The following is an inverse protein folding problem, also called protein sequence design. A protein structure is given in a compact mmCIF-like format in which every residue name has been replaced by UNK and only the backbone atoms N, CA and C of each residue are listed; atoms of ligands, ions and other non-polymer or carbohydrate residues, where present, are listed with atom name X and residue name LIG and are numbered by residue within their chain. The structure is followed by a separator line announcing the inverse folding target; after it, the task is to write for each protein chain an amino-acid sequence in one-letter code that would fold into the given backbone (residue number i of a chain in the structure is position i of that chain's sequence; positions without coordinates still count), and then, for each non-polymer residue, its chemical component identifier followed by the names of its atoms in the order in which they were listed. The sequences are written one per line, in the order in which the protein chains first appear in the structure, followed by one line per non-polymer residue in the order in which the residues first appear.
data_IF_396154459743
#
_entry.id   IF_396154459743
#
_cell.length_a   1.000
_cell.length_b   1.000
_cell.length_c   1.000
_cell.angle_alpha   90.00
_cell.angle_beta   90.00
_cell.angle_gamma   90.00
#
_symmetry.space_group_name_H-M   'P 1'
#
loop_
_entity.id
_entity.type
_entity.pdbx_description
1 polymer ?
#
# COMPACT_ATOMS: atom_id res chain seq x y z
N UNK A 1 -2.32 39.50 18.98
CA UNK A 1 -2.49 37.89 19.41
C UNK A 1 -2.98 37.84 17.80
N UNK A 2 -1.96 37.94 16.62
CA UNK A 2 -2.03 37.49 15.10
C UNK A 2 -2.45 36.15 14.80
N UNK A 3 -3.49 35.16 15.04
CA UNK A 3 -3.45 33.85 14.61
C UNK A 3 -2.68 33.86 13.27
N UNK A 4 -2.11 32.47 13.75
CA UNK A 4 -1.38 31.41 12.92
C UNK A 4 -2.36 31.07 11.51
N UNK A 5 -2.25 31.52 10.09
CA UNK A 5 -3.15 31.56 9.65
C UNK A 5 -2.71 29.55 9.13
N UNK A 6 -3.41 28.38 9.66
CA UNK A 6 -3.22 27.13 8.90
C UNK A 6 -2.71 27.34 7.48
N UNK A 7 -1.22 26.57 6.88
CA UNK A 7 -1.14 26.83 5.40
C UNK A 7 -1.74 25.27 5.07
N UNK A 8 -2.43 25.57 3.81
CA UNK A 8 -3.16 24.85 3.08
C UNK A 8 -2.55 24.25 2.31
N UNK A 9 -1.92 22.43 2.70
CA UNK A 9 -1.59 21.68 2.05
C UNK A 9 -2.41 21.18 0.45
N UNK A 10 -1.82 21.64 -0.62
CA UNK A 10 -2.39 21.26 -1.95
C UNK A 10 -1.53 20.52 -3.10
N UNK A 11 -1.29 19.46 -2.64
CA UNK A 11 -0.56 18.37 -3.44
C UNK A 11 -1.37 17.86 -4.63
N UNK A 12 -1.07 19.03 -5.89
CA UNK A 12 -1.19 18.82 -7.34
C UNK A 12 -0.16 17.23 -7.64
N UNK A 13 -1.08 16.34 -8.12
CA UNK A 13 -0.34 15.23 -8.99
C UNK A 13 -1.14 14.92 -10.59
N UNK A 14 -0.37 15.46 -11.57
CA UNK A 14 -1.26 15.57 -12.91
C UNK A 14 -0.20 14.22 -13.35
N UNK A 15 -0.97 13.75 -13.81
CA UNK A 15 -0.58 12.48 -14.91
C UNK A 15 -0.71 12.20 -16.29
N UNK A 16 0.08 11.71 -16.95
CA UNK A 16 -0.09 11.65 -18.14
C UNK A 16 0.07 10.35 -18.88
N UNK A 17 -1.31 9.44 -18.51
CA UNK A 17 -1.31 7.86 -19.02
C UNK A 17 -0.91 7.53 -20.43
N UNK A 18 0.53 6.76 -20.82
CA UNK A 18 0.27 6.52 -22.08
C UNK A 18 -0.95 5.06 -22.11
N UNK A 19 -1.82 5.59 -23.00
CA UNK A 19 -3.05 4.12 -23.41
C UNK A 19 -1.96 2.72 -24.17
N UNK A 20 -2.25 1.76 -22.71
CA UNK A 20 -2.09 0.47 -23.61
C UNK A 20 -3.13 -0.34 -23.06
N UNK A 21 -3.89 -0.23 -24.30
CA UNK A 21 -4.86 -1.19 -25.05
C UNK A 21 -5.19 -2.72 -24.43
N UNK A 22 -6.00 -3.08 -23.78
CA UNK A 22 -7.29 -4.09 -23.65
C UNK A 22 -7.15 -4.69 -24.62
N UNK A 23 -6.99 -5.49 -25.59
CA UNK A 23 -8.33 -5.97 -26.09
C UNK A 23 -8.02 -7.87 -26.57
N UNK A 24 -9.28 -8.66 -26.10
CA UNK A 24 -8.80 -9.93 -26.34
C UNK A 24 -8.61 -10.07 -28.24
N UNK A 25 -7.99 -11.54 -28.18
CA UNK A 25 -7.95 -11.84 -29.58
C UNK A 25 -9.83 -12.31 -30.02
N UNK A 26 -9.74 -11.75 -31.45
CA UNK A 26 -10.94 -12.53 -32.18
C UNK A 26 -10.38 -12.28 -33.34
N UNK A 27 -10.65 -13.71 -34.34
CA UNK A 27 -9.98 -13.98 -35.43
C UNK A 27 -11.06 -13.36 -36.83
N UNK A 28 -10.59 -12.79 -37.44
CA UNK A 28 -11.54 -12.85 -38.58
C UNK A 28 -10.61 -11.47 -39.98
N UNK A 29 -10.28 -12.49 -40.87
CA UNK A 29 -9.79 -12.07 -42.15
C UNK A 29 -9.98 -10.40 -42.38
N UNK A 30 -9.50 -9.71 -42.78
CA UNK A 30 -9.61 -8.48 -43.14
C UNK A 30 -8.31 -8.18 -44.42
N UNK A 31 -8.44 -7.70 -45.22
CA UNK A 31 -7.69 -7.29 -46.47
C UNK A 31 -6.85 -6.27 -46.57
N UNK A 32 -5.63 -6.19 -46.45
CA UNK A 32 -5.30 -5.25 -46.70
C UNK A 32 -5.00 -4.21 -47.37
N UNK A 33 -4.84 -2.64 -47.13
CA UNK A 33 -4.64 -1.48 -47.81
C UNK A 33 -2.86 -0.87 -47.66
N UNK A 34 -2.79 -0.19 -48.39
CA UNK A 34 -1.56 0.12 -48.61
C UNK A 34 -1.56 1.07 -47.40
N UNK A 35 0.33 1.25 -47.25
CA UNK A 35 0.89 2.10 -45.85
C UNK A 35 0.43 3.35 -46.07
N UNK A 36 0.12 4.15 -44.80
CA UNK A 36 -0.12 5.32 -44.61
C UNK A 36 1.11 6.28 -44.66
N UNK A 37 1.68 7.02 -44.80
CA UNK A 37 3.09 7.95 -45.12
C UNK A 37 3.09 8.11 -43.52
N UNK A 38 4.58 8.11 -43.06
CA UNK A 38 5.33 8.38 -42.16
C UNK A 38 5.01 9.55 -42.05
N UNK A 39 4.36 11.00 -41.10
CA UNK A 39 4.68 12.11 -40.98
C UNK A 39 5.99 11.87 -39.65
N UNK A 40 7.17 12.55 -39.89
CA UNK A 40 7.85 12.88 -39.53
C UNK A 40 7.61 13.45 -38.26
N UNK A 41 7.72 13.52 -36.91
CA UNK A 41 6.99 13.64 -35.53
C UNK A 41 8.33 15.07 -35.55
N UNK A 42 7.56 16.22 -34.63
CA UNK A 42 8.40 17.57 -34.83
C UNK A 42 9.13 17.00 -33.45
N UNK A 43 10.38 17.07 -33.13
CA UNK A 43 10.97 17.03 -31.99
C UNK A 43 10.48 17.86 -30.78
N UNK A 44 9.52 17.40 -30.08
CA UNK A 44 8.41 18.43 -28.63
C UNK A 44 9.48 19.17 -28.21
N UNK A 45 9.56 20.65 -28.28
CA UNK A 45 10.21 21.05 -27.42
C UNK A 45 10.00 21.05 -25.95
N UNK A 46 11.16 20.46 -24.89
CA UNK A 46 10.39 20.39 -23.16
C UNK A 46 9.93 22.20 -23.11
N UNK A 47 8.54 21.84 -22.04
CA UNK A 47 8.14 23.24 -22.01
C UNK A 47 9.21 23.32 -20.74
N UNK A 48 10.02 24.87 -20.79
CA UNK A 48 10.88 25.28 -19.63
C UNK A 48 9.79 26.25 -19.32
N UNK A 49 8.65 25.91 -18.66
CA UNK A 49 7.49 26.83 -17.50
C UNK A 49 8.11 26.87 -16.43
N UNK A 50 9.36 27.78 -15.87
CA UNK A 50 9.43 27.75 -14.33
C UNK A 50 8.02 27.64 -13.62
N UNK A 51 7.65 26.98 -12.62
CA UNK A 51 6.48 27.11 -11.86
C UNK A 51 6.87 28.48 -10.82
N UNK A 52 5.58 28.85 -10.78
CA UNK A 52 5.76 30.14 -9.90
C UNK A 52 6.09 29.65 -8.11
N UNK A 53 6.72 31.02 -8.10
CA UNK A 53 7.35 30.56 -6.73
C UNK A 53 6.80 30.66 -5.60
N UNK A 54 6.80 29.76 -4.59
CA UNK A 54 5.90 30.06 -3.29
C UNK A 54 4.42 30.91 -2.94
N UNK A 55 4.27 31.35 -3.79
CA UNK A 55 2.81 32.34 -4.24
C UNK A 55 1.90 31.43 -4.76
N UNK A 56 2.18 30.49 -5.20
CA UNK A 56 1.27 29.72 -5.79
C UNK A 56 0.78 28.29 -5.22
N UNK A 57 1.22 28.23 -4.19
CA UNK A 57 0.96 26.83 -3.32
C UNK A 57 1.69 25.79 -3.74
N UNK A 58 2.47 25.48 -4.52
CA UNK A 58 3.20 24.32 -5.39
C UNK A 58 4.85 23.96 -4.47
N UNK A 59 5.01 23.81 -3.77
CA UNK A 59 6.56 23.13 -3.33
C UNK A 59 7.08 22.43 -4.03
N UNK A 60 6.94 21.74 -4.86
CA UNK A 60 7.64 21.29 -6.08
C UNK A 60 6.44 19.93 -6.86
N UNK A 61 7.11 19.98 -8.26
CA UNK A 61 6.17 18.86 -8.89
C UNK A 61 7.90 18.11 -9.24
N UNK A 62 7.51 16.84 -9.41
CA UNK A 62 8.56 16.17 -9.34
C UNK A 62 7.85 14.62 -9.37
N UNK A 63 8.52 13.87 -11.01
CA UNK A 63 8.06 12.37 -11.13
C UNK A 63 9.47 11.12 -11.84
N UNK A 64 10.16 12.37 -11.74
CA UNK A 64 11.64 11.44 -12.11
C UNK A 64 11.41 9.98 -11.01
N UNK A 65 11.42 8.97 -12.05
CA UNK A 65 11.82 7.28 -11.52
C UNK A 65 10.95 7.12 -10.59
N UNK A 66 9.52 7.67 -10.23
CA UNK A 66 8.79 6.77 -9.86
C UNK A 66 7.84 5.79 -10.88
N UNK A 67 8.24 4.56 -10.42
CA UNK A 67 8.00 3.03 -11.39
C UNK A 67 6.55 2.60 -11.24
N UNK A 68 5.71 2.27 -12.36
CA UNK A 68 4.22 1.69 -11.84
C UNK A 68 3.22 2.78 -11.92
N UNK A 69 2.20 2.50 -11.63
CA UNK A 69 0.88 3.35 -11.85
C UNK A 69 0.79 3.78 -10.13
N UNK A 70 0.02 4.32 -9.94
CA UNK A 70 -0.46 4.95 -8.94
C UNK A 70 -1.55 4.07 -8.38
N UNK A 71 -1.34 3.39 -6.83
CA UNK A 71 -2.12 2.26 -6.30
C UNK A 71 -3.40 2.90 -5.13
N UNK A 72 -2.59 3.41 -4.34
CA UNK A 72 -2.88 4.38 -2.65
C UNK A 72 -2.85 5.64 -2.92
N UNK A 73 -3.73 6.13 -1.83
CA UNK A 73 -3.54 7.61 -1.54
C UNK A 73 -2.21 7.69 -1.08
N UNK A 74 -1.61 8.72 -1.08
CA UNK A 74 -0.11 9.01 -0.35
C UNK A 74 -0.24 9.40 0.88
N UNK A 75 0.26 8.85 1.94
CA UNK A 75 0.05 8.16 3.33
C UNK A 75 1.06 9.69 3.94
N UNK A 76 0.68 11.15 3.99
CA UNK A 76 1.77 11.83 4.95
C UNK A 76 2.16 11.38 6.37
N UNK A 77 3.49 11.50 7.02
CA UNK A 77 3.57 11.01 8.14
C UNK A 77 5.14 11.63 8.55
N UNK A 78 5.34 11.32 9.99
CA UNK A 78 6.92 11.76 10.65
C UNK A 78 7.43 10.30 10.47
N UNK A 79 8.34 10.03 10.65
CA UNK A 79 9.57 9.05 10.68
C UNK A 79 9.93 8.86 12.22
N UNK A 80 10.01 10.31 12.83
CA UNK A 80 10.62 10.60 14.08
C UNK A 80 9.54 10.82 14.75
N UNK A 81 10.31 11.00 16.20
CA UNK A 81 9.27 11.47 17.36
C UNK A 81 9.47 12.72 17.58
N UNK A 82 10.83 13.32 16.82
CA UNK A 82 10.83 14.80 17.14
C UNK A 82 10.38 15.39 16.08
N UNK A 83 9.55 15.04 14.81
CA UNK A 83 8.37 15.15 13.85
C UNK A 83 9.57 17.11 13.03
N UNK A 84 10.55 16.37 12.74
CA UNK A 84 11.62 17.14 12.33
C UNK A 84 11.37 17.13 10.72
N UNK A 85 10.74 16.39 9.95
CA UNK A 85 10.60 16.22 8.38
C UNK A 85 9.30 15.04 8.01
N UNK A 86 8.55 15.84 7.35
CA UNK A 86 7.89 15.24 6.93
C UNK A 86 7.81 14.35 5.84
N UNK A 87 7.16 13.01 5.52
CA UNK A 87 7.57 12.30 4.28
C UNK A 87 6.39 12.08 3.79
N UNK A 88 6.08 11.70 2.20
CA UNK A 88 4.68 10.99 1.51
C UNK A 88 5.52 9.50 1.22
N UNK A 89 4.73 8.30 1.63
CA UNK A 89 4.36 7.41 0.98
C UNK A 89 4.02 6.61 0.32
N UNK A 90 4.18 6.60 -1.11
CA UNK A 90 2.85 6.07 -2.29
C UNK A 90 3.23 4.74 -2.74
N UNK A 91 2.20 4.29 -3.01
CA UNK A 91 1.78 2.86 -3.34
C UNK A 91 2.19 3.01 -4.69
N UNK A 92 2.70 1.91 -5.52
CA UNK A 92 2.56 1.90 -6.67
C UNK A 92 1.99 0.50 -6.91
N UNK A 93 1.86 -0.09 -8.50
CA UNK A 93 1.76 -1.43 -9.17
C UNK A 93 2.98 -2.79 -9.06
N UNK A 94 4.17 -1.66 -8.45
CA UNK A 94 5.45 -2.37 -8.23
C UNK A 94 6.18 -1.95 -7.47
N UNK A 95 6.04 -1.15 -6.35
CA UNK A 95 6.43 -1.47 -4.69
C UNK A 95 5.86 -0.09 -4.55
N UNK A 96 6.55 0.47 -3.42
CA UNK A 96 6.37 1.46 -2.24
C UNK A 96 7.34 2.47 -2.04
N UNK A 97 6.89 3.64 -2.91
CA UNK A 97 8.24 4.72 -2.37
C UNK A 97 7.63 5.81 -1.14
N UNK A 98 9.29 5.75 -0.82
CA UNK A 98 9.20 6.76 0.58
C UNK A 98 9.91 8.10 -0.25
N UNK A 99 9.32 9.19 0.01
CA UNK A 99 9.84 10.56 -0.54
C UNK A 99 9.50 11.94 0.23
N UNK A 100 10.64 12.07 0.42
CA UNK A 100 11.18 13.50 1.35
C UNK A 100 10.14 14.89 1.02
N UNK A 101 9.17 15.32 1.78
CA UNK A 101 8.42 16.66 1.20
C UNK A 101 9.05 17.49 0.88
N UNK A 102 10.34 18.30 1.86
CA UNK A 102 11.34 18.86 1.49
C UNK A 102 11.87 18.93 0.03
N UNK A 103 11.80 17.84 -0.55
CA UNK A 103 12.66 18.24 -1.70
C UNK A 103 11.93 17.42 -2.94
N UNK A 104 10.90 16.83 -2.91
CA UNK A 104 10.06 15.98 -3.69
C UNK A 104 11.15 14.60 -3.97
N UNK A 105 12.11 14.32 -3.51
CA UNK A 105 12.93 12.90 -4.54
C UNK A 105 12.92 11.82 -3.54
N UNK A 106 12.49 10.70 -4.02
CA UNK A 106 12.48 9.70 -4.08
C UNK A 106 13.86 9.08 -2.87
N UNK A 107 13.72 8.93 -1.51
CA UNK A 107 14.35 8.68 -0.18
C UNK A 107 14.81 7.45 -0.99
N UNK A 108 13.33 6.49 -0.75
CA UNK A 108 14.17 5.10 -1.23
C UNK A 108 12.63 4.21 -1.67
N UNK A 109 13.02 3.20 -2.21
CA UNK A 109 11.66 2.35 -3.05
C UNK A 109 11.84 0.98 -2.85
N UNK A 110 10.78 0.40 -2.38
CA UNK A 110 10.58 -1.12 -1.92
C UNK A 110 9.58 -1.65 -2.90
N UNK A 111 10.47 -3.10 -3.65
CA UNK A 111 10.01 -3.17 -4.71
C UNK A 111 9.01 -4.33 -4.55
N UNK A 112 7.52 -4.57 -4.48
CA UNK A 112 6.43 -5.32 -4.31
C UNK A 112 6.23 -6.96 -5.13
N UNK A 113 6.34 -7.78 -5.72
CA UNK A 113 5.68 -8.40 -6.50
C UNK A 113 4.03 -8.23 -7.31
N UNK A 114 3.36 -7.45 -6.47
CA UNK A 114 1.70 -6.99 -7.34
C UNK A 114 2.15 -5.19 -6.68
N UNK A 115 0.78 -4.46 -6.89
CA UNK A 115 0.40 -3.15 -6.88
C UNK A 115 0.26 -3.28 -4.79
N UNK A 116 0.96 -1.93 -4.61
CA UNK A 116 0.34 -1.79 -3.34
C UNK A 116 -1.09 -1.69 -2.64
N UNK A 117 -1.99 -1.89 -1.77
CA UNK A 117 -3.12 -2.10 -1.65
C UNK A 117 -3.58 -0.68 -0.43
N UNK A 118 -2.55 -1.43 1.01
CA UNK A 118 -2.59 -0.46 2.07
C UNK A 118 -1.20 -0.23 2.35
N UNK A 119 -1.49 0.46 3.12
CA UNK A 119 0.05 1.37 3.59
C UNK A 119 -0.01 1.86 4.75
N UNK A 120 0.39 1.40 6.07
CA UNK A 120 0.02 1.99 7.20
C UNK A 120 1.31 2.07 7.88
N UNK A 121 1.84 3.46 8.86
CA UNK A 121 3.05 3.39 9.41
C UNK A 121 2.93 3.20 10.89
N UNK A 122 3.50 2.44 11.14
CA UNK A 122 3.85 2.24 12.75
C UNK A 122 4.97 2.42 13.45
N UNK A 123 4.73 3.00 14.93
CA UNK A 123 5.43 2.92 15.46
C UNK A 123 6.83 2.84 15.76
N UNK A 124 8.22 3.42 15.92
CA UNK A 124 8.99 2.01 15.98
C UNK A 124 9.17 0.76 17.06
N UNK A 125 9.44 -0.29 16.57
CA UNK A 125 9.29 -1.51 16.61
C UNK A 125 10.86 -2.07 16.42
N UNK A 126 11.39 -1.39 15.70
CA UNK A 126 12.90 -1.97 15.67
C UNK A 126 14.12 -1.18 16.96
N UNK A 127 13.74 -0.15 17.39
CA UNK A 127 13.96 0.44 18.43
C UNK A 127 16.00 1.56 18.03
N UNK A 128 15.38 1.42 16.91
CA UNK A 128 15.99 2.58 16.04
C UNK A 128 16.00 4.62 15.89
N UNK A 129 14.86 4.41 16.27
CA UNK A 129 14.20 5.62 16.22
C UNK A 129 13.15 6.18 15.38
N UNK A 130 13.53 5.31 14.80
CA UNK A 130 12.44 5.77 12.73
C UNK A 130 11.23 4.25 12.91
N UNK A 131 10.07 5.12 12.57
CA UNK A 131 8.88 4.65 12.38
C UNK A 131 8.90 3.49 11.31
N UNK A 132 8.57 2.20 11.61
CA UNK A 132 8.42 1.25 10.12
C UNK A 132 7.08 1.11 9.69
N UNK A 133 7.03 0.69 8.47
CA UNK A 133 5.88 0.66 7.80
C UNK A 133 5.24 -0.92 7.44
N UNK A 134 4.14 -0.67 7.60
CA UNK A 134 3.26 -2.00 7.23
C UNK A 134 2.68 -1.96 6.16
N UNK A 135 2.85 -3.08 5.33
CA UNK A 135 1.64 -2.59 3.85
C UNK A 135 0.97 -4.20 3.32
N UNK A 136 0.28 -3.91 2.47
CA UNK A 136 0.04 -5.54 1.40
C UNK A 136 -0.01 -4.84 0.65
N UNK A 137 -0.40 -5.90 -0.59
CA UNK A 137 -0.23 -6.20 -1.95
C UNK A 137 -0.34 -6.87 -2.80
N UNK A 138 -0.85 -6.77 -3.70
CA UNK A 138 -1.70 -7.83 -4.44
C UNK A 138 -0.96 -8.69 -5.37
N UNK A 139 -0.49 -9.69 -4.24
CA UNK A 139 0.09 -10.72 -4.98
C UNK A 139 -0.66 -12.12 -4.13
N UNK A 140 -0.63 -13.22 -4.83
CA UNK A 140 -1.46 -14.87 -4.26
C UNK A 140 0.06 -15.55 -4.79
N UNK A 141 1.41 -15.06 -5.73
CA UNK A 141 2.32 -15.83 -5.87
C UNK A 141 3.86 -16.08 -4.73
N UNK A 142 3.49 -14.99 -3.96
CA UNK A 142 4.37 -14.23 -3.19
C UNK A 142 3.58 -13.82 -1.76
N UNK A 143 4.25 -13.74 -0.40
CA UNK A 143 4.21 -13.46 0.76
C UNK A 143 3.51 -11.88 0.24
N UNK A 144 2.46 -11.56 0.49
CA UNK A 144 1.81 -9.96 0.33
C UNK A 144 1.12 -9.23 1.57
N UNK A 145 2.00 -9.42 2.83
CA UNK A 145 1.75 -8.47 3.78
C UNK A 145 3.28 -8.60 4.55
N UNK A 146 3.61 -7.28 4.63
CA UNK A 146 5.16 -6.64 4.83
C UNK A 146 5.27 -5.89 5.79
N UNK A 147 6.48 -6.07 6.52
CA UNK A 147 6.64 -4.50 8.05
C UNK A 147 8.40 -4.39 6.73
N UNK A 148 8.23 -3.02 6.79
CA UNK A 148 9.53 -2.56 6.28
C UNK A 148 10.38 -1.26 7.08
N UNK A 149 11.59 -1.45 7.25
CA UNK A 149 12.33 -0.18 7.84
C UNK A 149 12.02 0.94 7.54
N UNK A 150 11.52 2.00 8.19
CA UNK A 150 10.97 3.34 7.69
C UNK A 150 12.51 3.78 7.24
N UNK A 151 13.69 3.72 7.83
CA UNK A 151 15.08 3.81 7.44
C UNK A 151 15.35 3.65 6.49
N UNK A 152 15.61 3.00 5.92
CA UNK A 152 15.91 1.91 4.28
C UNK A 152 14.93 1.32 3.48
N UNK A 153 13.73 0.77 3.55
CA UNK A 153 12.80 0.61 2.88
C UNK A 153 13.27 -0.95 3.33
N UNK A 154 14.00 -1.39 3.98
CA UNK A 154 14.53 -3.28 4.05
C UNK A 154 13.43 -3.54 4.30
N UNK A 155 13.11 -5.35 4.75
CA UNK A 155 12.28 -5.59 4.54
C UNK A 155 12.83 -6.34 6.33
N UNK A 156 11.66 -6.06 7.14
CA UNK A 156 12.24 -6.81 8.61
C UNK A 156 11.41 -7.92 8.33
N UNK A 157 10.12 -8.50 8.06
CA UNK A 157 9.42 -9.25 8.04
C UNK A 157 8.31 -9.39 7.11
N UNK A 158 8.10 -10.76 6.82
CA UNK A 158 6.88 -11.27 5.58
C UNK A 158 6.03 -12.31 6.08
N UNK A 159 4.55 -12.28 5.59
CA UNK A 159 3.98 -13.29 5.97
C UNK A 159 3.03 -13.68 4.54
N UNK A 160 2.65 -14.70 4.62
CA UNK A 160 1.76 -15.74 3.73
C UNK A 160 0.47 -16.01 3.96
N UNK A 161 -0.79 -15.50 3.87
CA UNK A 161 -1.99 -15.62 4.25
C UNK A 161 -2.33 -16.94 3.78
N UNK A 162 -2.64 -18.20 4.32
CA UNK A 162 -2.59 -19.29 3.16
C UNK A 162 -4.18 -19.84 4.08
N UNK A 163 -4.90 -20.39 2.74
CA UNK A 163 -6.03 -21.21 3.04
C UNK A 163 -6.15 -23.00 3.04
N UNK A 164 -6.97 -23.47 3.57
CA UNK A 164 -7.20 -24.45 3.14
C UNK A 164 -8.12 -24.68 2.05
N UNK A 165 -8.31 -24.82 1.15
CA UNK A 165 -9.41 -24.81 0.43
C UNK A 165 -9.78 -26.70 -0.36
N UNK A 166 -11.09 -27.32 -1.42
CA UNK A 166 -11.10 -28.38 -1.55
C UNK A 166 -10.69 -27.48 -2.81
N UNK A 167 -9.96 -28.41 -3.97
CA UNK A 167 -9.53 -27.90 -5.54
C UNK A 167 -10.10 -29.60 -6.17
N UNK A 168 -11.03 -29.41 -7.37
CA UNK A 168 -11.38 -30.26 -8.17
C UNK A 168 -10.04 -30.80 -9.03
N UNK A 169 -9.92 -32.30 -9.10
CA UNK A 169 -8.85 -32.96 -9.01
C UNK A 169 -7.37 -32.90 -8.22
N UNK A 170 -7.43 -32.13 -7.39
CA UNK A 170 -6.51 -32.21 -6.24
C UNK A 170 -6.32 -32.66 -4.57
N UNK A 171 -8.16 -32.33 -4.65
CA UNK A 171 -8.15 -32.39 -3.00
C UNK A 171 -8.48 -31.60 -1.98
N UNK A 172 -8.40 -31.48 -0.87
CA UNK A 172 -7.56 -31.04 0.50
C UNK A 172 -6.49 -29.97 -0.05
N UNK A 173 -6.09 -29.16 -0.42
CA UNK A 173 -5.02 -28.26 -0.61
C UNK A 173 -4.91 -26.87 0.10
N UNK A 174 -3.41 -26.62 0.42
CA UNK A 174 -3.03 -24.97 0.59
C UNK A 174 -3.28 -24.11 -0.14
N UNK A 175 -4.44 -22.88 -0.33
CA UNK A 175 -4.24 -22.09 -1.35
C UNK A 175 -3.80 -20.33 -0.83
N UNK A 176 -2.88 -20.21 -1.49
CA UNK A 176 -2.49 -18.85 -1.23
C UNK A 176 -3.70 -17.50 -1.83
N UNK A 177 -4.09 -16.45 -0.25
CA UNK A 177 -5.02 -15.63 -0.53
C UNK A 177 -4.48 -14.40 -0.44
N UNK A 178 -4.82 -13.58 -1.20
CA UNK A 178 -4.70 -12.10 -1.27
C UNK A 178 -5.22 -11.25 0.14
N UNK A 179 -4.13 -10.32 0.71
CA UNK A 179 -4.50 -9.28 1.44
C UNK A 179 -5.26 -8.69 1.12
N UNK A 180 -6.53 -7.62 1.72
CA UNK A 180 -7.33 -6.57 1.49
C UNK A 180 -7.68 -5.47 2.31
N UNK A 181 -7.40 -5.98 3.51
CA UNK A 181 -7.34 -4.44 4.58
C UNK A 181 -6.80 -5.25 5.89
N UNK A 182 -5.85 -4.06 6.55
CA UNK A 182 -5.11 -4.47 7.61
C UNK A 182 -5.65 -3.43 8.68
N UNK A 183 -5.16 -3.60 9.85
CA UNK A 183 -5.29 -2.91 11.16
C UNK A 183 -4.17 -3.48 12.02
N UNK A 184 -3.65 -2.08 12.99
CA UNK A 184 -2.81 -2.47 13.72
C UNK A 184 -3.64 -2.52 14.89
N UNK A 185 -3.22 -3.56 15.46
CA UNK A 185 -3.68 -3.86 17.13
C UNK A 185 -2.73 -3.63 18.55
N UNK A 186 -3.20 -3.80 19.57
CA UNK A 186 -2.81 -3.88 20.72
C UNK A 186 -1.80 -5.03 20.93
N UNK A 187 -0.96 -4.96 22.00
CA UNK A 187 0.06 -6.04 22.48
C UNK A 187 -0.72 -7.21 22.51
N UNK A 188 -1.05 -8.32 22.03
CA UNK A 188 -1.71 -9.37 22.43
C UNK A 188 -1.04 -10.62 22.44
N UNK A 189 0.16 -10.48 21.79
CA UNK A 189 1.23 -11.29 21.77
C UNK A 189 2.18 -11.02 23.28
N UNK A 190 1.99 -9.31 24.20
CA UNK A 190 2.45 -9.56 25.21
C UNK A 190 4.23 -9.30 24.93
N UNK A 191 4.97 -9.17 23.65
CA UNK A 191 6.27 -8.48 23.62
C UNK A 191 6.59 -7.34 23.96
N UNK A 192 5.46 -6.25 23.99
CA UNK A 192 6.03 -5.03 24.86
C UNK A 192 5.45 -3.96 22.85
N UNK A 193 5.06 -4.37 21.75
CA UNK A 193 5.25 -4.17 20.38
C UNK A 193 3.36 -4.21 20.15
N UNK A 194 2.97 -3.41 19.36
CA UNK A 194 1.40 -3.73 18.33
C UNK A 194 1.73 -4.54 17.83
N UNK A 195 0.39 -5.47 17.55
CA UNK A 195 0.37 -6.73 16.77
C UNK A 195 -0.59 -6.02 15.12
N UNK A 196 -0.61 -6.98 14.46
CA UNK A 196 -1.15 -6.63 13.10
C UNK A 196 -2.80 -7.81 13.23
N UNK A 197 -3.39 -7.06 12.46
CA UNK A 197 -4.77 -7.88 11.89
C UNK A 197 -4.54 -7.57 10.53
N UNK A 198 -5.01 -8.95 9.53
CA UNK A 198 -5.21 -8.74 7.66
C UNK A 198 -6.48 -9.39 7.66
N UNK A 199 -7.02 -9.04 6.66
CA UNK A 199 -8.52 -9.76 6.49
C UNK A 199 -7.77 -10.45 5.04
N UNK A 200 -8.29 -11.70 4.67
CA UNK A 200 -7.69 -12.40 3.24
C UNK A 200 -8.92 -13.23 2.64
N UNK A 201 -9.63 -12.79 1.83
CA UNK A 201 -10.80 -13.71 1.69
C UNK A 201 -11.60 -14.19 2.70
N UNK A 202 -12.00 -15.13 2.81
CA UNK A 202 -12.41 -15.44 4.48
C UNK A 202 -12.31 -15.89 5.52
N UNK A 203 -10.56 -15.40 5.66
CA UNK A 203 -9.90 -15.43 6.83
C UNK A 203 -9.64 -14.41 7.34
N UNK A 204 -9.45 -14.24 8.83
CA UNK A 204 -8.63 -13.17 9.57
C UNK A 204 -7.48 -13.78 9.87
N UNK A 205 -6.33 -13.20 9.74
CA UNK A 205 -5.28 -13.53 10.88
C UNK A 205 -4.56 -12.22 11.72
N UNK A 206 -4.25 -12.69 13.22
CA UNK A 206 -3.49 -11.44 13.76
C UNK A 206 -1.65 -12.35 13.97
N UNK A 207 -1.10 -11.49 14.06
CA UNK A 207 0.36 -11.45 13.37
C UNK A 207 1.04 -10.86 14.76
N UNK A 208 2.37 -11.28 15.19
CA UNK A 208 2.84 -10.65 16.01
C UNK A 208 4.17 -9.61 15.44
N UNK A 209 3.93 -8.62 15.71
CA UNK A 209 4.17 -7.30 15.29
C UNK A 209 5.95 -7.65 15.64
N UNK A 210 6.78 -8.21 15.93
CA UNK A 210 8.27 -8.38 15.47
C UNK A 210 8.39 -9.08 15.00
N UNK A 211 7.78 -9.99 14.87
CA UNK A 211 8.31 -11.13 13.70
C UNK A 211 7.41 -11.76 12.62
N UNK A 212 6.16 -11.12 12.85
CA UNK A 212 5.00 -11.58 11.62
C UNK A 212 4.63 -13.31 11.88
N UNK A 213 4.45 -13.74 12.97
CA UNK A 213 4.46 -15.25 13.60
C UNK A 213 2.66 -14.80 13.67
N UNK A 214 2.12 -15.74 13.36
CA UNK A 214 0.77 -16.12 13.43
C UNK A 214 0.50 -16.40 14.68
N UNK A 215 -0.58 -15.19 15.32
CA UNK A 215 -1.09 -15.21 16.48
C UNK A 215 -1.91 -16.58 16.79
N UNK A 216 -2.91 -15.79 15.54
CA UNK A 216 -4.55 -16.76 15.64
C UNK A 216 -4.74 -16.31 14.33
N UNK A 217 -5.80 -17.61 13.99
CA UNK A 217 -6.98 -17.15 12.44
C UNK A 217 -8.34 -17.49 12.97
N UNK A 218 -8.77 -16.61 11.99
CA UNK A 218 -10.24 -16.67 12.09
C UNK A 218 -10.95 -16.85 10.84
N UNK A 219 -11.84 -18.23 10.52
CA UNK A 219 -12.38 -17.92 9.34
C UNK A 219 -14.00 -17.70 9.27
N UNK A 220 -14.66 -16.92 8.31
CA UNK A 220 -15.87 -16.61 8.38
C UNK A 220 -16.52 -18.11 6.90
N UNK A 221 -17.85 -17.60 7.09
CA UNK A 221 -18.35 -18.90 5.81
C UNK A 221 -18.33 -18.16 4.72
N UNK A 222 -17.96 -16.73 4.39
CA UNK A 222 -17.54 -16.08 3.02
C UNK A 222 -16.57 -15.25 3.57
N UNK A 223 -16.71 -14.56 2.04
CA UNK A 223 -15.27 -12.88 2.16
C UNK A 223 -15.44 -12.13 3.06
N UNK A 224 -14.07 -12.01 3.77
CA UNK A 224 -13.92 -10.64 5.30
C UNK A 224 -13.40 -9.10 4.01
N UNK A 225 -14.10 -8.51 3.66
CA UNK A 225 -14.38 -7.15 3.30
C UNK A 225 -13.03 -6.28 3.82
N UNK A 226 -13.93 -6.26 5.02
CA UNK A 226 -13.43 -4.94 5.99
C UNK A 226 -13.22 -5.61 7.26
N UNK A 227 -12.45 -4.20 7.93
CA UNK A 227 -12.38 -4.79 9.53
C UNK A 227 -12.36 -3.57 10.35
N UNK A 228 -12.62 -3.47 11.37
CA UNK A 228 -12.72 -2.20 11.89
C UNK A 228 -12.14 -2.73 13.42
N UNK A 229 -11.10 -1.68 14.13
CA UNK A 229 -10.97 -1.49 15.58
C UNK A 229 -12.58 -1.39 16.88
N UNK A 230 -12.46 -1.95 17.72
CA UNK A 230 -13.75 -1.37 18.51
C UNK A 230 -12.93 -1.30 19.77
N UNK A 231 -13.60 -1.00 21.11
CA UNK A 231 -13.33 -0.65 22.07
C UNK A 231 -13.21 -1.53 22.66
N UNK A 232 -12.66 -2.19 24.13
CA UNK A 232 -13.04 -3.60 24.49
C UNK A 232 -14.43 -3.43 25.33
N UNK A 233 -14.97 -3.97 24.35
CA UNK A 233 -16.37 -4.75 24.60
C UNK A 233 -16.59 -5.49 25.96
N UNK A 234 -15.71 -6.84 25.59
CA UNK A 234 -15.81 -7.83 26.35
C UNK A 234 -15.29 -7.85 28.61
N UNK A 235 -14.29 -6.58 28.29
CA UNK A 235 -13.80 -6.41 29.11
C UNK A 235 -12.41 -6.88 29.47
N UNK A 236 -11.74 -7.82 28.73
CA UNK A 236 -10.41 -8.52 29.04
C UNK A 236 -9.03 -7.85 28.59
N UNK A 237 -9.33 -6.43 28.38
CA UNK A 237 -8.07 -5.37 28.54
C UNK A 237 -7.66 -5.09 27.49
N UNK A 238 -8.12 -5.85 26.23
CA UNK A 238 -7.59 -5.88 24.50
C UNK A 238 -8.75 -4.85 23.75
N UNK A 239 -8.13 -4.29 22.84
CA UNK A 239 -9.28 -3.67 21.86
C UNK A 239 -9.85 -4.64 20.56
N UNK A 240 -11.53 -4.66 20.74
CA UNK A 240 -11.97 -6.14 20.03
C UNK A 240 -11.90 -5.81 18.40
N UNK A 241 -12.55 -6.59 17.72
CA UNK A 241 -12.57 -6.62 16.02
C UNK A 241 -13.70 -6.94 15.28
N UNK A 242 -14.02 -5.73 14.91
CA UNK A 242 -15.41 -6.40 13.64
C UNK A 242 -14.87 -6.77 12.63
N UNK A 243 -15.65 -7.97 11.84
CA UNK A 243 -15.07 -8.25 10.57
C UNK A 243 -16.56 -8.05 9.69
N UNK A 244 -16.67 -7.48 8.78
CA UNK A 244 -17.59 -7.27 7.85
C UNK A 244 -17.48 -8.52 6.49
N UNK A 245 -18.07 -9.37 6.59
CA UNK A 245 -18.25 -10.44 5.65
C UNK A 245 -19.31 -10.43 4.90
N UNK A 246 -18.97 -10.87 3.40
CA UNK A 246 -19.83 -10.31 2.37
C UNK A 246 -21.43 -11.51 2.41
N UNK A 247 -21.08 -12.49 3.28
CA UNK A 247 -23.32 -12.95 3.72
C UNK A 247 -23.75 -12.67 4.66
N UNK A 248 -23.18 -10.88 4.73
CA UNK A 248 -23.92 -9.72 5.63
C UNK A 248 -24.02 -10.41 7.27
N UNK A 249 -23.29 -10.84 7.48
CA UNK A 249 -22.11 -11.44 8.83
C UNK A 249 -21.84 -10.16 9.26
N UNK A 250 -21.51 -9.66 10.50
CA UNK A 250 -20.51 -9.01 11.16
C UNK A 250 -20.13 -9.56 12.63
#
# INVERSE_FOLDING_TARGET
MVGSLKKLLLILLLFITPFSSLLPRIIGTVTVSPPAIARKAQPFSPFEQSLPSTEGGVLWESIHELSGDITTPPVVAYLTSAEDEQVVFLGTEVGLALIAVSTGEISWFHNTPGAVLSITVVSDLTGDSVNEVFLTHDSQLFNNTELLSGLDGSLLWSFRPTQNCWVDGLGYTSQETKSWSSLVLDDISSDGQPDFLITSYNAAFALEGSTGKLLWSYFASDDLWSSALLDDIDNDGFSDVALGSQDGYL
#
